data_IF_562155071408
#
_entry.id   IF_562155071408
#
_cell.length_a   1.000
_cell.length_b   1.000
_cell.length_c   1.000
_cell.angle_alpha   90.00
_cell.angle_beta   90.00
_cell.angle_gamma   90.00
#
_symmetry.space_group_name_H-M   'P 1'
#
loop_
_entity.id
_entity.type
_entity.pdbx_description
1 polymer ?
#
# COMPACT_ATOMS: atom_id res chain seq x y z
N UNK A 1 13.75 21.16 39.55
CA UNK A 1 12.52 20.01 39.66
C UNK A 1 11.70 20.25 38.41
N UNK A 2 11.56 19.23 37.39
CA UNK A 2 10.20 18.99 36.39
C UNK A 2 10.76 18.81 35.20
N UNK A 3 11.85 18.75 34.43
CA UNK A 3 12.11 18.59 32.82
C UNK A 3 12.24 17.08 32.16
N UNK A 4 11.96 15.86 33.22
CA UNK A 4 12.27 14.72 33.00
C UNK A 4 10.56 13.90 32.05
N UNK A 5 9.30 15.00 31.91
CA UNK A 5 8.16 14.21 31.98
C UNK A 5 7.60 14.25 30.64
N UNK A 6 8.12 15.31 29.69
CA UNK A 6 7.66 15.07 28.10
C UNK A 6 8.57 14.34 27.16
N UNK A 7 10.12 13.66 27.26
CA UNK A 7 10.28 12.56 26.52
C UNK A 7 9.75 11.29 26.57
N UNK A 8 8.87 10.72 27.93
CA UNK A 8 8.59 9.47 28.28
C UNK A 8 7.46 8.96 27.30
N UNK A 9 6.77 10.38 27.39
CA UNK A 9 5.04 10.39 26.35
C UNK A 9 5.30 10.01 24.95
N UNK A 10 6.14 11.01 24.53
CA UNK A 10 6.21 10.57 23.18
C UNK A 10 7.02 8.50 22.98
N UNK A 11 7.71 8.21 23.37
CA UNK A 11 8.28 6.86 23.31
C UNK A 11 6.78 6.42 23.99
N UNK A 12 6.04 6.23 24.49
CA UNK A 12 5.01 5.31 24.76
C UNK A 12 3.96 5.15 24.14
N UNK A 13 3.69 6.08 23.17
CA UNK A 13 2.52 6.39 21.87
C UNK A 13 3.22 5.67 21.10
N UNK A 14 4.00 5.82 20.51
CA UNK A 14 4.90 4.90 19.28
C UNK A 14 5.13 3.21 19.42
N UNK A 15 5.38 3.13 20.59
CA UNK A 15 5.13 1.63 21.19
C UNK A 15 3.95 1.28 21.35
N UNK A 16 2.80 2.19 21.45
CA UNK A 16 1.68 1.48 22.22
C UNK A 16 1.33 1.07 20.56
N UNK A 17 1.49 2.01 19.58
CA UNK A 17 0.24 1.39 18.10
C UNK A 17 1.60 -0.16 17.81
N UNK A 18 2.72 -0.32 17.95
CA UNK A 18 3.45 -1.47 17.49
C UNK A 18 2.95 -2.44 18.84
N UNK A 19 2.74 -1.96 19.86
CA UNK A 19 2.25 -3.25 20.69
C UNK A 19 1.03 -3.83 20.64
N UNK A 20 0.29 -3.11 20.57
CA UNK A 20 -1.56 -3.67 19.93
C UNK A 20 -1.15 -4.16 18.70
N UNK A 21 -0.35 -4.12 17.70
CA UNK A 21 -0.32 -5.26 16.80
C UNK A 21 0.32 -6.89 17.00
N UNK A 22 1.28 -6.15 17.68
CA UNK A 22 1.82 -7.40 18.83
C UNK A 22 0.90 -8.11 19.13
N UNK A 23 0.58 -7.77 20.55
CA UNK A 23 -0.41 -8.52 21.59
C UNK A 23 -1.52 -9.07 19.92
N UNK A 24 -2.03 -8.66 18.98
CA UNK A 24 -3.22 -9.53 18.63
C UNK A 24 -2.71 -10.16 17.33
N UNK A 25 -1.14 -10.01 17.13
CA UNK A 25 -1.26 -11.06 15.53
C UNK A 25 0.42 -11.97 16.04
N UNK A 26 1.19 -11.28 16.61
CA UNK A 26 2.41 -11.73 17.38
C UNK A 26 3.59 -11.09 16.44
N UNK A 27 4.71 -11.45 16.37
CA UNK A 27 6.01 -10.53 15.80
C UNK A 27 5.76 -10.94 14.49
N UNK A 28 5.84 -9.64 13.65
CA UNK A 28 5.96 -9.97 12.05
C UNK A 28 7.37 -10.24 11.74
N UNK A 29 7.12 -11.13 10.96
CA UNK A 29 8.81 -11.82 10.55
C UNK A 29 9.96 -10.56 9.88
N UNK A 30 9.26 -9.47 9.56
CA UNK A 30 10.20 -8.27 9.14
C UNK A 30 8.96 -6.94 8.85
N UNK A 31 9.65 -6.22 8.94
CA UNK A 31 8.88 -4.56 8.38
C UNK A 31 9.77 -4.56 6.99
N UNK A 32 8.26 -3.95 5.87
CA UNK A 32 9.09 -3.07 4.90
C UNK A 32 7.97 -1.90 4.81
N UNK A 33 8.73 -0.58 4.06
CA UNK A 33 8.64 0.91 4.48
C UNK A 33 8.54 1.42 3.31
N UNK A 34 7.70 2.30 2.64
CA UNK A 34 7.72 3.49 1.49
C UNK A 34 6.99 4.45 2.02
N UNK A 35 7.57 5.37 1.21
CA UNK A 35 7.23 6.66 1.33
C UNK A 35 6.16 7.35 0.66
N UNK A 36 5.18 7.81 1.02
CA UNK A 36 4.14 8.92 0.36
C UNK A 36 4.36 10.42 -0.28
N UNK A 37 5.50 10.64 -0.13
CA UNK A 37 6.36 11.25 -1.38
C UNK A 37 6.71 11.31 -3.21
N UNK A 38 7.24 9.92 -2.84
CA UNK A 38 7.44 9.31 -4.03
C UNK A 38 6.67 9.52 -5.21
N UNK A 39 5.64 10.01 -4.72
CA UNK A 39 4.61 9.78 -6.05
C UNK A 39 4.56 11.31 -6.62
N UNK A 40 4.93 12.03 -6.61
CA UNK A 40 5.08 13.63 -7.64
C UNK A 40 5.44 13.78 -8.45
N UNK A 41 6.69 12.81 -8.83
CA UNK A 41 7.24 13.49 -9.68
C UNK A 41 8.40 12.36 -10.24
N UNK A 42 8.75 11.30 -10.18
CA UNK A 42 9.37 10.43 -10.52
C UNK A 42 7.75 8.96 -10.39
N UNK A 43 8.01 8.64 -12.20
CA UNK A 43 7.04 6.87 -12.11
C UNK A 43 7.60 6.29 -11.38
N UNK A 44 8.18 6.16 -10.16
CA UNK A 44 9.09 5.09 -9.43
C UNK A 44 8.43 5.08 -8.17
N UNK A 45 8.15 4.13 -7.56
CA UNK A 45 8.04 3.50 -6.26
C UNK A 45 8.77 3.21 -5.86
N UNK A 46 9.75 3.09 -4.67
CA UNK A 46 10.76 2.75 -4.02
C UNK A 46 10.73 1.55 -2.44
N UNK A 47 9.94 0.44 -2.44
CA UNK A 47 10.23 -0.03 -0.51
C UNK A 47 11.31 -0.53 -0.60
N UNK A 48 11.71 -0.35 0.69
CA UNK A 48 12.94 -0.41 1.45
C UNK A 48 12.70 -1.42 2.66
N UNK A 49 13.84 -1.86 2.84
CA UNK A 49 14.01 -2.82 4.36
C UNK A 49 13.96 -1.37 5.33
N UNK A 50 14.07 -2.24 6.70
CA UNK A 50 14.54 -1.30 7.59
C UNK A 50 16.11 -0.34 8.08
N UNK A 51 17.02 -0.83 7.11
CA UNK A 51 17.76 -0.15 6.61
C UNK A 51 17.90 0.68 5.63
N UNK A 52 17.03 0.97 5.37
CA UNK A 52 16.45 2.08 4.29
C UNK A 52 16.86 1.84 2.74
N UNK A 53 17.70 -0.14 2.94
CA UNK A 53 18.06 -0.53 1.73
C UNK A 53 16.76 -0.97 0.86
N UNK A 54 16.98 -0.53 -0.74
CA UNK A 54 15.85 -1.03 -1.47
C UNK A 54 15.70 -2.50 -1.48
N UNK A 55 14.54 -3.29 -1.61
CA UNK A 55 13.80 -4.33 -1.54
C UNK A 55 13.21 -4.60 -2.62
N UNK A 56 12.78 -3.69 -3.09
CA UNK A 56 11.31 -3.70 -4.59
C UNK A 56 11.51 -2.28 -5.11
N UNK A 57 10.82 -2.14 -6.19
CA UNK A 57 11.17 -0.90 -7.45
C UNK A 57 9.86 -1.59 -8.18
N UNK A 58 8.70 -0.57 -8.00
CA UNK A 58 8.25 -0.05 -9.01
C UNK A 58 8.50 1.34 -10.08
N UNK A 59 7.92 0.56 -11.65
CA UNK A 59 7.95 2.14 -12.57
C UNK A 59 7.07 1.82 -13.18
N UNK A 60 6.46 2.95 -13.40
CA UNK A 60 5.80 3.13 -14.52
C UNK A 60 6.02 4.10 -15.41
N UNK A 61 5.41 3.11 -16.36
CA UNK A 61 5.79 3.72 -17.96
C UNK A 61 4.63 4.52 -18.50
N UNK A 62 5.39 5.91 -18.95
CA UNK A 62 4.56 6.92 -19.52
C UNK A 62 4.77 7.31 -20.99
N UNK A 63 3.97 7.88 -21.88
CA UNK A 63 2.34 8.07 -21.56
C UNK A 63 2.26 6.77 -22.62
N UNK A 64 0.88 6.51 -21.45
CA UNK A 64 -0.15 4.80 -22.21
C UNK A 64 -1.11 5.03 -21.95
N UNK A 65 -2.08 5.05 -22.86
CA UNK A 65 -3.46 4.82 -22.66
C UNK A 65 -4.01 3.99 -21.41
N UNK A 66 -3.23 2.95 -21.08
CA UNK A 66 -2.88 2.04 -20.39
C UNK A 66 -2.08 2.14 -19.43
N UNK A 67 -1.57 2.78 -18.29
CA UNK A 67 -0.92 3.01 -17.49
C UNK A 67 -0.39 1.37 -17.02
N UNK A 68 0.94 1.27 -17.26
CA UNK A 68 1.94 0.19 -16.90
C UNK A 68 2.81 -0.04 -15.97
N UNK A 69 3.03 -0.97 -15.03
CA UNK A 69 4.01 -0.53 -14.01
C UNK A 69 4.55 -1.88 -13.63
N UNK A 70 6.03 -1.91 -13.75
CA UNK A 70 6.52 -2.91 -13.70
C UNK A 70 7.23 -3.44 -12.31
N UNK A 71 7.31 -4.32 -11.55
CA UNK A 71 7.54 -4.49 -10.32
C UNK A 71 9.06 -5.54 -10.68
N UNK A 72 10.07 -5.15 -10.07
CA UNK A 72 10.96 -5.87 -9.53
C UNK A 72 11.52 -5.72 -8.45
N UNK A 73 12.44 -7.03 -7.97
CA UNK A 73 13.11 -7.05 -6.49
C UNK A 73 14.64 -6.19 -6.64
N UNK A 74 15.52 -5.92 -5.58
CA UNK A 74 16.83 -5.79 -5.88
C UNK A 74 17.72 -5.91 -6.32
N UNK A 75 17.99 -7.62 -7.37
CA UNK A 75 17.95 -7.74 -8.11
C UNK A 75 17.70 -7.60 -9.48
N UNK A 76 17.05 -6.61 -9.58
CA UNK A 76 15.97 -6.23 -10.77
C UNK A 76 15.32 -7.70 -11.55
N UNK A 77 15.10 -8.55 -10.93
CA UNK A 77 14.13 -9.86 -11.16
C UNK A 77 12.90 -9.48 -11.10
N UNK A 78 11.51 -9.88 -12.58
CA UNK A 78 10.35 -9.04 -12.01
C UNK A 78 9.82 -9.97 -11.09
N UNK A 79 9.07 -9.05 -10.83
CA UNK A 79 8.10 -9.26 -9.61
C UNK A 79 6.19 -9.64 -9.72
N UNK A 80 6.04 -8.25 -10.30
CA UNK A 80 4.34 -8.67 -10.99
C UNK A 80 4.66 -7.65 -12.23
N UNK A 81 3.39 -7.75 -12.80
CA UNK A 81 3.36 -6.27 -13.69
C UNK A 81 1.74 -5.95 -13.51
N UNK A 82 1.62 -4.75 -13.40
CA UNK A 82 0.32 -4.03 -13.06
C UNK A 82 -0.32 -3.36 -14.45
N UNK A 83 -1.33 -3.50 -14.92
CA UNK A 83 -1.98 -2.79 -15.66
C UNK A 83 -3.41 -2.42 -15.70
N UNK A 84 -3.68 -0.94 -15.83
CA UNK A 84 -5.00 -0.32 -15.66
C UNK A 84 -5.44 -0.58 -16.91
N UNK A 85 -6.89 -0.72 -17.38
CA UNK A 85 -7.96 -0.52 -17.68
C UNK A 85 -8.68 0.34 -17.50
N UNK A 86 -9.25 1.20 -18.00
CA UNK A 86 -10.29 2.15 -17.92
C UNK A 86 -11.75 1.29 -19.19
N UNK A 87 -12.09 0.53 -18.45
CA UNK A 87 -13.22 -0.50 -18.81
C UNK A 87 -14.98 0.64 -18.37
N UNK A 88 -14.63 1.00 -19.20
CA UNK A 88 -16.05 1.98 -18.41
C UNK A 88 -16.40 2.66 -17.30
N UNK A 89 -17.39 2.99 -16.60
CA UNK A 89 -17.27 4.00 -14.95
C UNK A 89 -17.13 3.25 -14.20
N UNK A 90 -15.76 2.01 -14.18
CA UNK A 90 -15.01 1.42 -13.77
C UNK A 90 -13.86 1.27 -13.56
N UNK A 91 -12.71 2.14 -13.00
CA UNK A 91 -10.80 1.61 -13.09
C UNK A 91 -10.89 0.33 -12.59
N UNK A 92 -9.90 -0.72 -13.44
CA UNK A 92 -9.59 -1.59 -13.06
C UNK A 92 -8.27 -2.10 -13.02
N UNK A 93 -7.61 -2.41 -12.37
CA UNK A 93 -5.94 -2.84 -12.16
C UNK A 93 -5.65 -4.20 -12.26
N UNK A 94 -5.40 -4.74 -13.38
CA UNK A 94 -5.10 -6.03 -13.46
C UNK A 94 -3.34 -6.36 -12.80
N UNK A 95 -3.33 -7.33 -11.66
CA UNK A 95 -1.99 -7.40 -11.68
C UNK A 95 -1.28 -9.19 -11.90
N UNK A 96 -0.37 -8.63 -12.44
CA UNK A 96 -0.01 -10.17 -12.96
C UNK A 96 1.29 -10.70 -12.38
N UNK A 97 1.65 -11.76 -11.49
CA UNK A 97 2.70 -11.92 -10.79
C UNK A 97 3.74 -13.05 -11.70
N UNK A 98 5.33 -12.93 -11.18
CA UNK A 98 5.96 -13.23 -12.59
C UNK A 98 5.60 -14.83 -11.93
N UNK A 99 5.58 -15.64 -11.35
CA UNK A 99 5.26 -17.08 -11.13
C UNK A 99 3.49 -17.20 -11.70
N UNK A 100 3.18 -16.23 -12.40
CA UNK A 100 1.84 -16.55 -13.05
C UNK A 100 0.84 -16.31 -12.54
N UNK A 101 0.50 -16.21 -11.21
CA UNK A 101 -0.84 -15.74 -10.35
C UNK A 101 -0.97 -14.85 -10.60
N UNK A 102 -2.67 -14.29 -10.98
CA UNK A 102 -2.67 -13.21 -11.24
C UNK A 102 -4.41 -12.65 -10.48
N UNK A 103 -4.25 -11.56 -10.47
CA UNK A 103 -5.70 -10.38 -9.22
C UNK A 103 -6.07 -9.78 -9.83
N UNK A 104 -7.20 -8.73 -9.77
CA UNK A 104 -8.12 -7.45 -9.25
C UNK A 104 -8.18 -6.72 -8.78
N UNK A 105 -7.83 -5.56 -8.66
CA UNK A 105 -8.26 -4.97 -7.84
C UNK A 105 -9.42 -3.86 -8.41
N UNK A 106 -10.39 -3.33 -8.04
CA UNK A 106 -11.16 -2.19 -8.56
C UNK A 106 -11.36 -1.30 -8.15
N UNK A 107 -12.07 0.58 -8.64
CA UNK A 107 -12.32 1.28 -7.89
C UNK A 107 -13.50 1.04 -6.49
N UNK A 108 -13.84 0.26 -7.19
CA UNK A 108 -15.80 -0.49 -6.07
C UNK A 108 -14.84 -0.93 -4.55
N UNK A 109 -13.62 -0.77 -4.39
CA UNK A 109 -12.87 -0.78 -3.24
C UNK A 109 -13.07 0.33 -2.44
N UNK A 110 -13.12 1.58 -2.75
CA UNK A 110 -13.61 2.47 -2.55
C UNK A 110 -14.73 3.16 -1.99
N UNK A 111 -15.62 3.05 -2.88
CA UNK A 111 -17.10 3.08 -2.81
C UNK A 111 -18.24 2.27 -1.31
N UNK A 112 -17.29 1.00 -0.98
CA UNK A 112 -17.90 0.16 0.07
C UNK A 112 -17.37 1.06 1.22
N UNK A 113 -18.21 1.37 2.08
CA UNK A 113 -18.61 2.10 3.53
C UNK A 113 -18.18 0.68 4.15
N UNK A 114 -17.56 -0.54 3.55
CA UNK A 114 -17.80 -1.92 4.54
C UNK A 114 -16.42 -1.96 4.77
N UNK A 115 -15.72 -2.37 5.73
CA UNK A 115 -14.45 -2.38 7.15
C UNK A 115 -13.97 -3.81 6.14
N UNK A 116 -14.32 -4.84 5.20
CA UNK A 116 -14.29 -5.81 4.43
C UNK A 116 -14.50 -5.50 3.45
N UNK A 117 -13.12 -5.88 2.34
CA UNK A 117 -13.06 -6.06 0.97
C UNK A 117 -12.48 -7.26 0.44
N UNK A 118 -13.34 -8.05 -0.16
CA UNK A 118 -12.24 -9.25 -1.12
C UNK A 118 -11.55 -8.73 -2.56
N UNK A 119 -10.44 -9.41 -2.84
CA UNK A 119 -9.44 -9.20 -3.46
C UNK A 119 -9.51 -10.39 -4.79
N UNK A 120 -10.35 -9.96 -5.64
CA UNK A 120 -10.54 -10.95 -6.77
C UNK A 120 -9.36 -11.79 -7.43
N UNK A 121 -9.65 -13.25 -7.17
CA UNK A 121 -8.52 -14.06 -7.66
C UNK A 121 -7.37 -14.66 -6.71
N UNK A 122 -7.81 -13.91 -5.18
CA UNK A 122 -6.66 -14.55 -4.90
C UNK A 122 -7.65 -14.78 -3.38
N UNK A 123 -9.04 -14.30 -2.59
CA UNK A 123 -9.72 -14.90 -2.15
C UNK A 123 -9.06 -13.97 -0.69
N UNK A 124 -8.42 -13.17 -0.85
CA UNK A 124 -7.76 -12.57 0.21
C UNK A 124 -9.25 -11.01 0.24
N UNK A 125 -8.58 -11.26 1.81
CA UNK A 125 -9.48 -10.03 2.52
C UNK A 125 -8.54 -8.60 2.91
N UNK A 126 -8.92 -7.17 2.38
CA UNK A 126 -8.96 -6.13 3.28
C UNK A 126 -9.48 -5.68 4.40
N UNK A 127 -9.31 -5.54 5.76
CA UNK A 127 -9.84 -4.87 6.43
C UNK A 127 -9.29 -3.63 7.44
N UNK A 128 -10.25 -2.53 7.19
CA UNK A 128 -9.50 -1.27 7.62
C UNK A 128 -9.82 0.01 6.49
N UNK A 129 -9.06 0.96 7.50
CA UNK A 129 -8.77 2.25 6.04
C UNK A 129 -8.01 1.71 5.10
N UNK A 130 -8.84 1.23 3.98
CA UNK A 130 -7.57 1.43 2.56
C UNK A 130 -7.14 2.81 2.11
N UNK A 131 -8.08 3.65 2.01
CA UNK A 131 -7.81 4.95 1.58
C UNK A 131 -6.62 5.78 2.53
N UNK A 132 -6.61 5.59 3.68
CA UNK A 132 -5.76 5.77 4.58
C UNK A 132 -4.34 5.14 4.25
N UNK A 133 -4.42 3.99 3.78
CA UNK A 133 -2.96 2.82 3.89
C UNK A 133 -2.60 2.33 5.17
N UNK A 134 -4.10 2.80 5.96
CA UNK A 134 -4.07 1.86 7.01
C UNK A 134 -5.48 0.66 7.65
N UNK A 135 -4.84 -0.52 6.85
CA UNK A 135 -5.57 -1.81 6.94
C UNK A 135 -4.64 -3.01 7.44
N UNK A 136 -5.32 -4.18 7.49
CA UNK A 136 -4.86 -5.44 7.87
C UNK A 136 -4.97 -6.47 6.26
N UNK A 137 -4.27 -7.07 6.01
CA UNK A 137 -4.46 -8.00 4.75
C UNK A 137 -4.35 -9.87 5.63
N UNK A 138 -5.43 -10.72 4.94
CA UNK A 138 -5.97 -11.49 5.37
C UNK A 138 -6.16 -12.68 4.23
N UNK A 139 -5.47 -13.76 4.39
CA UNK A 139 -5.84 -15.15 3.41
C UNK A 139 -6.92 -15.62 3.49
N UNK A 140 -7.27 -16.57 2.51
CA UNK A 140 -8.57 -17.19 2.54
C UNK A 140 -9.64 -17.78 3.58
N UNK A 141 -8.25 -18.37 4.70
CA UNK A 141 -8.41 -18.87 6.00
C UNK A 141 -8.77 -18.27 6.96
N UNK A 142 -8.86 -16.93 7.00
CA UNK A 142 -8.42 -15.50 7.71
C UNK A 142 -7.35 -15.10 8.53
N UNK A 143 -6.14 -16.15 8.17
CA UNK A 143 -5.07 -15.75 8.57
C UNK A 143 -4.18 -14.20 8.30
N UNK A 144 -3.87 -13.49 9.20
CA UNK A 144 -3.06 -12.34 8.61
C UNK A 144 -1.96 -12.95 8.46
N UNK A 145 -2.16 -12.11 7.08
CA UNK A 145 -0.87 -11.87 5.89
C UNK A 145 0.24 -10.55 6.29
N UNK A 146 -0.08 -9.68 6.15
CA UNK A 146 0.46 -8.58 6.55
C UNK A 146 -0.68 -7.48 6.87
N UNK A 147 0.10 -6.05 8.31
CA UNK A 147 -0.42 -5.43 8.65
C UNK A 147 0.22 -4.26 7.94
N UNK A 148 -1.00 -2.88 7.38
CA UNK A 148 -0.02 -1.52 6.81
C UNK A 148 -0.48 -0.69 7.61
N UNK A 149 0.12 0.73 8.06
CA UNK A 149 -0.31 1.57 8.71
C UNK A 149 1.05 2.61 8.41
N UNK A 150 0.62 3.84 8.91
CA UNK A 150 1.15 5.18 9.05
C UNK A 150 2.14 4.98 9.98
N UNK A 151 3.71 5.16 9.85
CA UNK A 151 4.60 5.14 10.87
C UNK A 151 4.48 6.81 11.30
N UNK A 152 4.16 7.41 12.47
CA UNK A 152 4.21 8.67 13.00
C UNK A 152 5.36 9.61 13.56
N UNK A 153 6.41 8.47 13.47
CA UNK A 153 7.42 9.18 13.69
C UNK A 153 8.98 8.99 12.84
N UNK A 154 8.67 9.27 11.62
CA UNK A 154 9.82 9.65 10.53
C UNK A 154 9.35 11.05 10.26
N UNK A 155 10.43 11.60 10.20
CA UNK A 155 10.64 13.18 9.56
C UNK A 155 10.26 12.71 7.89
N UNK A 156 9.82 11.34 7.21
CA UNK A 156 9.23 11.31 6.20
C UNK A 156 7.89 10.55 6.44
N UNK A 157 6.76 11.30 5.70
CA UNK A 157 5.64 9.92 6.00
C UNK A 157 6.04 9.13 5.13
N UNK A 158 5.99 8.25 5.92
CA UNK A 158 5.98 6.51 5.75
C UNK A 158 5.53 5.73 6.08
N UNK A 159 4.84 4.41 5.26
CA UNK A 159 4.18 3.86 6.06
C UNK A 159 4.93 2.38 6.06
N UNK A 160 4.70 1.90 6.77
CA UNK A 160 4.85 0.85 7.40
C UNK A 160 4.36 -0.66 6.83
N UNK A 161 4.81 -1.62 6.62
CA UNK A 161 4.21 -2.74 5.92
C UNK A 161 4.66 -3.67 7.00
N UNK A 162 3.72 -4.45 7.99
CA UNK A 162 4.89 -5.71 8.75
C UNK A 162 4.08 -6.77 8.29
N UNK A 163 5.13 -7.45 7.51
CA UNK A 163 4.87 -8.93 7.26
C UNK A 163 4.82 -10.28 8.07
N UNK A 164 3.46 -10.89 8.11
CA UNK A 164 3.81 -11.91 8.55
C UNK A 164 3.61 -13.46 8.15
N UNK A 165 3.64 -13.59 6.35
CA UNK A 165 3.98 -14.46 5.80
C UNK A 165 5.14 -14.15 4.97
N UNK A 166 6.32 -14.40 5.06
CA UNK A 166 7.39 -13.86 4.15
C UNK A 166 7.15 -14.72 2.85
N UNK A 167 6.42 -15.85 2.36
CA UNK A 167 6.47 -16.51 0.89
C UNK A 167 5.26 -15.57 0.05
N UNK A 168 4.47 -14.81 1.16
CA UNK A 168 3.30 -14.02 0.32
C UNK A 168 3.87 -12.87 -0.11
N UNK A 169 5.06 -12.29 0.44
CA UNK A 169 5.40 -10.70 0.79
C UNK A 169 5.76 -10.03 -0.58
N UNK A 170 5.60 -10.56 -2.29
CA UNK A 170 5.68 -9.75 -2.71
C UNK A 170 4.55 -9.95 -3.90
N UNK A 171 3.12 -10.60 -3.62
CA UNK A 171 1.99 -10.28 -3.52
C UNK A 171 1.59 -9.43 -3.06
N UNK A 172 2.20 -9.13 -1.65
CA UNK A 172 1.89 -8.09 -0.29
C UNK A 172 2.46 -6.61 -1.05
N UNK A 173 3.48 -6.71 -1.77
CA UNK A 173 4.36 -5.46 -1.92
C UNK A 173 3.28 -5.12 -3.66
N UNK A 174 3.06 -5.99 -4.29
CA UNK A 174 2.01 -5.87 -5.79
C UNK A 174 0.78 -4.66 -5.33
N UNK A 175 0.14 -5.69 -3.79
CA UNK A 175 -0.93 -4.90 -3.30
C UNK A 175 -1.22 -3.38 -3.36
N UNK A 176 -0.24 -3.45 -2.42
CA UNK A 176 0.54 -1.81 -1.78
C UNK A 176 0.58 -1.33 -2.94
N UNK A 177 1.44 -1.30 -3.97
CA UNK A 177 1.96 -0.53 -4.91
C UNK A 177 -0.15 -0.18 -5.60
N UNK A 178 -0.37 -1.37 -6.53
CA UNK A 178 -1.89 -0.82 -7.37
C UNK A 178 -2.46 -0.19 -6.27
N UNK A 179 -2.86 -0.12 -4.89
CA UNK A 179 -3.79 1.11 -3.93
C UNK A 179 -2.89 1.66 -4.07
N UNK A 180 -2.01 2.50 -3.54
CA UNK A 180 -1.57 3.80 -4.34
C UNK A 180 -1.20 4.63 -5.35
N UNK A 181 -1.56 3.55 -6.55
CA UNK A 181 -2.13 4.28 -7.85
C UNK A 181 -3.99 4.29 -8.09
N UNK A 182 -4.04 3.51 -7.70
CA UNK A 182 -5.88 3.94 -7.34
C UNK A 182 -6.46 5.05 -6.25
N UNK A 183 -5.56 5.10 -4.83
CA UNK A 183 -5.54 6.46 -4.18
C UNK A 183 -5.44 7.83 -5.44
N UNK A 184 -4.14 7.91 -5.86
CA UNK A 184 -3.22 9.11 -6.64
C UNK A 184 -4.84 9.32 -7.61
N UNK A 185 -5.05 8.34 -8.13
CA UNK A 185 -5.73 8.21 -9.63
C UNK A 185 -7.32 9.02 -9.15
N UNK A 186 -7.55 8.41 -7.65
CA UNK A 186 -8.96 9.43 -7.25
C UNK A 186 -8.65 10.68 -7.03
N UNK A 187 -7.71 11.39 -6.23
CA UNK A 187 -6.99 12.25 -5.84
C UNK A 187 -6.87 13.54 -6.63
N UNK A 188 -6.36 12.54 -8.19
CA UNK A 188 -6.35 13.57 -9.40
C UNK A 188 -7.88 14.00 -9.87
N UNK A 189 -8.94 12.86 -9.89
CA UNK A 189 -10.11 13.10 -10.39
C UNK A 189 -10.87 13.59 -9.29
N UNK A 190 -10.78 14.26 -8.37
CA UNK A 190 -11.55 14.99 -7.30
C UNK A 190 -10.91 16.17 -7.60
N UNK A 191 -9.41 16.58 -7.67
CA UNK A 191 -8.81 18.05 -8.37
C UNK A 191 -9.39 18.40 -9.47
N UNK A 192 -9.57 17.32 -10.63
CA UNK A 192 -9.98 18.06 -11.91
C UNK A 192 -11.27 18.46 -11.38
N UNK A 193 -11.90 18.07 -10.95
CA UNK A 193 -14.06 18.45 -10.82
C UNK A 193 -13.66 19.47 -9.66
N UNK A 194 -12.65 20.01 -8.91
CA UNK A 194 -13.40 21.06 -8.23
C UNK A 194 -12.63 22.82 -9.40
N UNK A 195 -12.42 22.71 -10.14
CA UNK A 195 -12.12 23.78 -11.51
C UNK A 195 -12.71 23.85 -12.58
N UNK A 196 -13.91 22.81 -12.43
CA UNK A 196 -15.02 23.07 -13.13
C UNK A 196 -16.26 23.96 -13.20
N UNK A 197 -16.06 24.43 -11.49
CA UNK A 197 -17.27 25.13 -10.89
C UNK A 197 -16.95 26.30 -10.94
N UNK A 198 -16.00 27.43 -10.90
CA UNK A 198 -15.68 29.06 -11.08
C UNK A 198 -15.94 29.55 -12.21
N UNK A 199 -16.65 29.42 -13.15
CA UNK A 199 -16.96 29.96 -14.43
C UNK A 199 -18.66 30.23 -14.58
N UNK A 200 -18.81 31.00 -13.72
CA UNK A 200 -20.51 31.70 -14.01
C UNK A 200 -20.46 32.89 -13.05
#
# INVERSE_FOLDING_TARGET
MGVFSKHHRFHEAGESANVNNVERFGEPHHSLFTSTKVLTLHHRIDITDANETVVYQAKTKFPSLHDKTDITDASGNPVAHIERKLLTLHQRHFVTMADGQSFELSNELFHLIRDITNIVGLGWQLRGNVLGLNFELYDANGEVIAVIGQKIFSLHDKYCVDIYKPELEKTVVAILITLQHMIKDREAAASSSSFSSSSD
#
